data_IF_410711878854
#
_entry.id   IF_410711878854
#
_cell.length_a   1.000
_cell.length_b   1.000
_cell.length_c   1.000
_cell.angle_alpha   90.00
_cell.angle_beta   90.00
_cell.angle_gamma   90.00
#
_symmetry.space_group_name_H-M   'P 1'
#
loop_
_entity.id
_entity.type
_entity.pdbx_description
1 polymer ?
#
# COMPACT_ATOMS: atom_id res chain seq x y z
N UNK A 1 1.15 -6.43 29.56
CA UNK A 1 0.94 -6.10 27.86
C UNK A 1 1.73 -5.11 27.80
N UNK A 2 2.53 -5.01 26.57
CA UNK A 2 2.68 -3.92 26.53
C UNK A 2 1.82 -3.15 25.23
N UNK A 3 1.08 -1.55 26.07
CA UNK A 3 0.30 -0.53 25.21
C UNK A 3 1.11 -0.66 23.87
N UNK A 4 0.00 -1.09 22.66
CA UNK A 4 0.06 -0.58 21.06
C UNK A 4 -0.32 0.56 21.32
N UNK A 5 0.68 1.87 21.84
CA UNK A 5 0.31 3.03 21.47
C UNK A 5 0.38 3.26 19.71
N UNK A 6 -0.22 2.78 19.23
CA UNK A 6 0.05 3.35 17.52
C UNK A 6 -0.88 4.69 17.43
N UNK A 7 -0.07 6.00 17.04
CA UNK A 7 -0.48 7.10 16.91
C UNK A 7 -1.64 7.52 15.60
N UNK A 8 -2.68 7.02 15.18
CA UNK A 8 -2.83 7.60 13.93
C UNK A 8 -3.78 8.78 13.54
N UNK A 9 -3.29 9.55 12.66
CA UNK A 9 -4.04 10.90 12.36
C UNK A 9 -5.01 10.86 11.05
N UNK A 10 -6.02 11.17 11.01
CA UNK A 10 -6.63 11.54 9.61
C UNK A 10 -6.19 12.73 9.19
N UNK A 11 -6.12 12.22 7.68
CA UNK A 11 -5.70 13.50 6.53
C UNK A 11 -5.94 13.34 5.67
N UNK A 12 -7.95 13.93 5.92
CA UNK A 12 -8.65 13.55 4.72
C UNK A 12 -8.38 14.09 3.26
N UNK A 13 -8.67 13.86 2.29
CA UNK A 13 -8.25 14.18 0.89
C UNK A 13 -6.97 14.51 0.30
N UNK A 14 -6.26 13.52 1.10
CA UNK A 14 -4.92 13.23 0.63
C UNK A 14 -4.60 11.91 -0.24
N UNK A 15 -5.65 11.13 -0.55
CA UNK A 15 -5.59 10.19 -1.39
C UNK A 15 -5.30 10.25 -2.80
N UNK A 16 -5.94 11.24 -3.34
CA UNK A 16 -5.47 11.51 -4.76
C UNK A 16 -4.16 11.92 -4.59
N UNK A 17 -3.50 12.46 -3.79
CA UNK A 17 -1.94 13.25 -3.81
C UNK A 17 -1.11 11.83 -3.27
N UNK A 18 -1.48 11.46 -2.71
CA UNK A 18 -0.88 9.87 -2.17
C UNK A 18 -0.71 8.59 -3.45
N UNK A 19 -1.92 8.37 -4.20
CA UNK A 19 -2.08 7.98 -5.33
C UNK A 19 -0.89 7.90 -6.63
N UNK A 20 -1.09 9.60 -6.61
CA UNK A 20 -0.09 10.15 -7.65
C UNK A 20 1.65 9.86 -6.96
N UNK A 21 2.10 10.46 -6.08
CA UNK A 21 3.11 9.88 -5.53
C UNK A 21 3.71 8.09 -4.95
N UNK A 22 2.72 8.01 -5.20
CA UNK A 22 2.34 6.25 -4.90
C UNK A 22 3.15 6.05 -6.16
N UNK A 23 2.02 6.19 -7.41
CA UNK A 23 3.14 6.16 -8.90
C UNK A 23 4.83 6.74 -9.05
N UNK A 24 4.78 8.19 -8.92
CA UNK A 24 5.98 8.38 -8.99
C UNK A 24 6.96 7.42 -8.10
N UNK A 25 6.82 7.32 -6.91
CA UNK A 25 7.64 6.71 -6.69
C UNK A 25 8.28 4.98 -6.61
N UNK A 26 7.14 3.94 -7.04
CA UNK A 26 7.44 3.02 -7.49
C UNK A 26 7.30 2.19 -8.96
N UNK A 27 6.79 3.80 -9.68
CA UNK A 27 6.40 3.26 -10.72
C UNK A 27 7.05 4.01 -12.11
N UNK A 28 7.93 4.74 -11.03
CA UNK A 28 8.88 6.08 -12.54
C UNK A 28 9.48 5.02 -13.39
N UNK A 29 10.16 4.14 -13.25
CA UNK A 29 10.73 3.27 -14.18
C UNK A 29 9.96 2.77 -15.49
N UNK A 30 8.86 3.08 -15.85
CA UNK A 30 7.43 2.24 -16.24
C UNK A 30 7.08 4.24 -17.20
N UNK A 31 7.69 4.44 -18.57
CA UNK A 31 5.93 5.13 -19.66
C UNK A 31 4.87 5.64 -18.91
N UNK A 32 4.38 6.48 -19.20
CA UNK A 32 2.92 6.71 -19.17
C UNK A 32 2.28 5.10 -19.39
N UNK A 33 2.91 5.68 -21.04
CA UNK A 33 2.08 4.21 -21.93
C UNK A 33 1.88 2.76 -21.91
N UNK A 34 2.99 2.69 -20.71
CA UNK A 34 3.49 1.24 -20.26
C UNK A 34 2.58 0.77 -18.80
N UNK A 35 2.46 2.53 -18.05
CA UNK A 35 1.53 2.18 -17.34
C UNK A 35 0.01 2.19 -17.66
N UNK A 36 -0.41 2.49 -18.72
CA UNK A 36 -1.58 2.48 -19.47
C UNK A 36 -1.38 1.51 -19.76
N UNK A 37 -1.20 0.93 -20.43
CA UNK A 37 -0.82 -0.60 -20.88
C UNK A 37 -1.18 -1.89 -20.24
N UNK A 38 -0.99 -1.02 -18.78
CA UNK A 38 -1.17 -2.33 -17.44
C UNK A 38 -2.33 -2.18 -16.65
N UNK A 39 -3.14 -1.23 -17.48
CA UNK A 39 -4.58 -0.73 -16.72
C UNK A 39 -4.11 -0.23 -15.63
N UNK A 40 -3.17 0.29 -15.08
CA UNK A 40 -2.65 1.12 -13.39
C UNK A 40 -3.45 2.12 -13.39
N UNK A 41 -4.05 2.97 -14.39
CA UNK A 41 -5.52 3.74 -14.28
C UNK A 41 -6.25 3.61 -13.68
N UNK A 42 -6.74 1.86 -13.36
CA UNK A 42 -8.12 1.13 -12.70
C UNK A 42 -7.30 1.12 -11.14
N UNK A 43 -6.19 0.61 -11.23
CA UNK A 43 -5.62 -0.17 -10.03
C UNK A 43 -3.93 0.14 -9.99
N UNK A 44 -3.68 0.61 -8.97
CA UNK A 44 -2.01 0.71 -9.00
C UNK A 44 -1.34 -0.43 -8.56
N UNK A 45 -2.27 -1.58 -7.74
CA UNK A 45 -1.35 -2.98 -7.83
C UNK A 45 -1.05 -3.58 -8.91
N UNK A 46 -1.42 -3.22 -10.03
CA UNK A 46 -1.28 -4.17 -11.62
C UNK A 46 0.20 -3.84 -11.94
N UNK A 47 0.76 -2.60 -11.15
CA UNK A 47 2.72 -2.85 -11.16
C UNK A 47 3.13 -4.31 -11.00
N UNK A 48 2.62 -5.09 -9.77
CA UNK A 48 3.05 -6.04 -9.12
C UNK A 48 2.56 -7.28 -9.87
N UNK A 49 1.26 -7.64 -10.16
CA UNK A 49 0.79 -8.60 -10.66
C UNK A 49 0.90 -8.75 -12.51
N UNK A 50 1.27 -7.89 -12.96
CA UNK A 50 2.00 -7.59 -14.13
C UNK A 50 3.32 -7.90 -14.53
N UNK A 51 4.19 -8.17 -13.30
CA UNK A 51 5.63 -8.35 -12.85
C UNK A 51 6.26 -7.61 -13.43
N UNK A 52 5.74 -5.88 -13.63
CA UNK A 52 6.64 -4.13 -14.00
C UNK A 52 7.28 -4.41 -12.53
N UNK A 53 7.32 -4.52 -11.48
CA UNK A 53 8.12 -4.63 -10.23
C UNK A 53 9.09 -5.36 -10.00
N UNK A 54 10.27 -5.38 -8.76
CA UNK A 54 10.55 -6.84 -7.92
C UNK A 54 9.72 -6.53 -6.66
N UNK A 55 8.79 -7.30 -6.50
CA UNK A 55 7.73 -7.94 -5.40
C UNK A 55 7.81 -8.88 -4.64
N UNK A 56 7.78 -8.82 -3.05
CA UNK A 56 7.16 -10.65 -2.48
C UNK A 56 5.46 -10.28 -2.72
N UNK A 57 5.32 -11.20 -2.43
CA UNK A 57 3.60 -11.67 -2.66
C UNK A 57 3.44 -12.22 -1.15
N UNK A 58 1.98 -12.24 -1.22
CA UNK A 58 1.24 -13.44 -0.08
C UNK A 58 1.69 -13.34 0.91
N UNK A 59 1.87 -14.71 1.81
CA UNK A 59 3.00 -14.73 2.75
C UNK A 59 3.90 -13.86 3.79
N UNK A 60 5.06 -14.30 2.20
CA UNK A 60 6.53 -13.28 2.14
C UNK A 60 6.16 -11.90 2.23
N UNK A 61 4.86 -10.91 1.42
CA UNK A 61 4.55 -9.68 1.69
C UNK A 61 4.29 -9.49 2.77
N UNK A 62 3.58 -10.02 3.50
CA UNK A 62 3.24 -10.19 5.04
C UNK A 62 4.72 -9.92 6.00
N UNK A 63 5.11 -11.07 6.26
CA UNK A 63 6.25 -11.23 6.73
C UNK A 63 7.14 -10.07 6.92
N UNK A 64 7.85 -9.52 5.28
CA UNK A 64 8.24 -8.40 4.90
C UNK A 64 7.67 -6.90 5.58
N UNK A 65 6.57 -7.05 5.28
CA UNK A 65 5.66 -5.81 6.13
C UNK A 65 5.63 -5.87 8.07
N UNK A 66 5.55 -6.76 8.10
CA UNK A 66 5.22 -7.32 10.14
C UNK A 66 6.87 -7.00 10.34
N UNK A 67 8.00 -7.61 9.54
CA UNK A 67 9.14 -7.26 10.05
C UNK A 67 9.98 -6.09 9.43
N UNK A 68 9.11 -4.94 8.72
CA UNK A 68 9.92 -3.91 8.35
C UNK A 68 10.20 -2.96 9.46
N UNK A 69 11.42 -1.99 9.75
CA UNK A 69 11.57 -1.30 10.37
C UNK A 69 10.57 0.17 9.90
N UNK A 70 9.55 0.80 10.85
CA UNK A 70 8.22 1.20 10.50
C UNK A 70 8.08 2.57 11.59
N UNK A 71 8.88 3.64 11.42
CA UNK A 71 8.92 4.93 12.07
C UNK A 71 7.30 5.76 12.30
N UNK A 72 7.17 5.54 10.25
CA UNK A 72 5.92 6.46 9.96
C UNK A 72 5.66 5.83 8.78
N UNK A 73 4.17 6.19 8.62
CA UNK A 73 3.47 5.51 6.79
C UNK A 73 2.54 6.00 6.60
N UNK A 74 1.90 6.05 6.05
CA UNK A 74 0.67 6.59 5.22
C UNK A 74 -0.43 5.20 4.68
N UNK A 75 -1.47 5.08 5.34
CA UNK A 75 -2.67 3.99 4.82
C UNK A 75 -3.75 5.31 4.10
N UNK A 76 -3.78 4.70 2.76
CA UNK A 76 -4.74 5.42 1.49
C UNK A 76 -5.40 4.21 0.99
N UNK A 77 -6.04 4.61 -0.26
CA UNK A 77 -7.15 3.48 -0.96
C UNK A 77 -6.87 3.98 -2.30
N UNK A 78 -7.53 3.06 -3.08
CA UNK A 78 -7.79 3.33 -4.54
C UNK A 78 -8.74 4.37 -4.52
N UNK A 79 -9.67 4.38 -4.35
CA UNK A 79 -11.03 4.88 -4.86
C UNK A 79 -11.52 6.23 -3.80
N UNK A 80 -11.27 5.99 -2.35
CA UNK A 80 -11.20 7.35 -1.78
C UNK A 80 -9.89 8.25 -1.46
N UNK A 81 -10.76 9.37 -1.34
CA UNK A 81 -9.59 10.23 -1.04
C UNK A 81 -9.24 10.40 0.61
N UNK A 82 -9.83 9.44 1.37
CA UNK A 82 -9.46 8.92 2.79
C UNK A 82 -8.45 8.50 3.13
N UNK A 83 -7.43 8.78 4.20
CA UNK A 83 -6.05 8.55 4.37
C UNK A 83 -6.17 8.82 5.63
N UNK A 84 -5.14 8.00 6.27
CA UNK A 84 -4.33 8.20 7.75
C UNK A 84 -2.64 8.42 7.57
N UNK A 85 -2.57 9.06 8.46
CA UNK A 85 -0.93 9.26 8.83
C UNK A 85 -0.41 8.63 10.36
N UNK A 86 0.25 7.36 10.52
CA UNK A 86 0.47 6.36 11.16
C UNK A 86 1.76 7.42 11.73
N UNK A 87 2.00 7.88 12.74
CA UNK A 87 2.69 8.66 13.32
C UNK A 87 4.26 7.62 14.23
N UNK A 88 3.22 6.29 14.67
CA UNK A 88 4.14 5.31 15.35
C UNK A 88 4.09 4.28 14.73
N UNK A 89 4.46 3.76 13.57
CA UNK A 89 3.98 2.49 12.82
C UNK A 89 4.68 1.20 13.46
N UNK A 90 5.75 1.20 14.35
CA UNK A 90 6.54 0.11 14.52
C UNK A 90 5.85 -1.02 15.26
N UNK A 91 4.61 -0.90 16.03
CA UNK A 91 4.01 -1.94 15.71
C UNK A 91 2.68 -2.20 14.90
N UNK A 92 2.65 -1.31 13.77
CA UNK A 92 2.17 -1.82 12.70
C UNK A 92 2.17 -3.42 12.18
N UNK A 93 0.73 -4.06 12.14
CA UNK A 93 0.81 -5.45 12.01
C UNK A 93 -0.41 -5.65 10.49
N UNK A 94 -0.78 -6.21 9.94
CA UNK A 94 -1.78 -6.40 9.30
C UNK A 94 -3.08 -6.47 9.38
N UNK A 95 -3.02 -7.03 11.32
CA UNK A 95 -4.59 -6.58 11.88
C UNK A 95 -4.55 -5.38 12.44
N UNK A 96 -4.36 -4.80 12.25
CA UNK A 96 -4.17 -3.12 12.88
C UNK A 96 -4.76 -2.53 11.35
N UNK A 97 -4.75 -2.90 10.16
CA UNK A 97 -5.23 -2.19 9.10
C UNK A 97 -6.42 -1.98 8.80
N UNK A 98 -7.23 -0.69 8.89
CA UNK A 98 -8.63 -0.72 8.18
C UNK A 98 -9.08 -1.25 6.85
N UNK A 99 -8.90 -2.82 6.97
CA UNK A 99 -9.21 -3.55 5.38
C UNK A 99 -10.59 -3.66 5.91
N UNK A 100 -11.71 -3.23 4.81
CA UNK A 100 -12.90 -3.84 4.31
C UNK A 100 -13.20 -4.46 3.47
N UNK A 101 -13.38 -6.34 3.23
CA UNK A 101 -13.71 -6.95 2.20
C UNK A 101 -14.57 -6.22 1.40
N UNK A 102 -15.81 -6.32 2.51
CA UNK A 102 -17.25 -6.03 1.58
C UNK A 102 -17.27 -4.41 0.67
N UNK A 103 -16.39 -3.73 1.18
CA UNK A 103 -16.74 -2.72 0.89
C UNK A 103 -15.73 -2.28 -0.75
N UNK A 104 -15.97 -1.83 -1.53
CA UNK A 104 -14.96 -1.97 -2.75
C UNK A 104 -14.27 -0.80 -2.67
N UNK A 105 -14.84 0.42 -2.04
CA UNK A 105 -13.60 1.32 -1.77
C UNK A 105 -12.44 1.61 -1.10
N UNK A 106 -12.90 -0.01 -0.11
CA UNK A 106 -11.34 0.29 1.07
C UNK A 106 -11.38 -1.37 1.37
N UNK A 107 -11.68 -1.89 0.08
CA UNK A 107 -10.62 -3.34 -0.26
C UNK A 107 -9.48 -3.39 -1.20
N UNK A 108 -9.47 -2.31 -1.53
CA UNK A 108 -7.66 -2.03 -2.08
C UNK A 108 -6.72 -0.71 -1.28
N UNK A 109 -5.20 -1.22 -0.23
CA UNK A 109 -4.85 -0.51 0.76
C UNK A 109 -3.76 -0.30 0.20
N UNK A 110 -2.80 0.22 0.67
CA UNK A 110 -1.55 0.86 -0.05
C UNK A 110 -1.27 1.67 1.53
N UNK A 111 -0.02 0.51 2.12
CA UNK A 111 0.28 1.58 2.97
C UNK A 111 2.04 1.82 2.82
N UNK A 112 2.05 3.29 2.38
CA UNK A 112 3.30 3.48 2.11
C UNK A 112 4.15 4.26 3.19
N UNK A 113 6.00 4.22 3.16
CA UNK A 113 6.62 4.31 3.73
C UNK A 113 6.81 5.86 3.98
N UNK A 114 7.22 6.86 5.29
CA UNK A 114 7.12 8.45 4.86
C UNK A 114 7.92 9.06 3.75
N UNK A 115 9.14 7.92 3.71
CA UNK A 115 10.40 8.31 2.78
C UNK A 115 9.87 7.72 1.55
N UNK A 116 8.81 7.02 1.55
CA UNK A 116 8.87 6.23 -0.01
C UNK A 116 9.47 4.90 0.03
N UNK A 117 10.69 4.29 0.26
CA UNK A 117 11.08 3.13 0.88
C UNK A 117 10.75 1.87 0.03
N UNK A 118 9.89 1.67 0.74
CA UNK A 118 8.97 0.76 0.60
C UNK A 118 7.19 1.15 1.00
N UNK A 119 6.03 -0.11 0.31
CA UNK A 119 5.48 -0.25 0.43
C UNK A 119 4.35 -1.46 0.24
N UNK A 120 3.75 -1.74 1.36
CA UNK A 120 2.78 -2.94 1.21
C UNK A 120 0.92 -2.36 0.59
N UNK A 121 0.65 -3.80 0.15
CA UNK A 121 -0.63 -3.26 -0.82
C UNK A 121 -1.16 -4.87 -0.20
N UNK A 122 -2.57 -4.66 0.04
CA UNK A 122 -3.44 -5.29 0.10
C UNK A 122 -4.23 -5.03 -0.97
N UNK A 123 -5.14 -6.41 -2.07
CA UNK A 123 -6.38 -6.75 -3.03
C UNK A 123 -7.56 -7.02 -2.84
N UNK A 124 -8.35 -6.37 -3.66
CA UNK A 124 -9.66 -6.37 -2.88
C UNK A 124 -9.79 -7.81 -2.97
N UNK A 125 -8.41 -8.68 -4.71
CA UNK A 125 -8.60 -9.84 -4.68
C UNK A 125 -7.58 -11.01 -4.31
N UNK A 126 -7.29 -10.80 -3.22
CA UNK A 126 -6.60 -11.63 -2.43
C UNK A 126 -7.08 -13.27 -2.14
N UNK A 127 -8.50 -13.07 -2.20
CA UNK A 127 -8.85 -14.56 -2.59
C UNK A 127 -9.04 -15.24 -3.74
N UNK A 128 -8.80 -14.26 -4.56
CA UNK A 128 -8.53 -14.89 -6.09
C UNK A 128 -6.61 -15.14 -6.12
N UNK A 129 -6.04 -15.15 -4.85
CA UNK A 129 -4.54 -15.56 -4.89
C UNK A 129 -3.86 -13.82 -5.50
N UNK A 130 -4.17 -12.81 -5.88
CA UNK A 130 -3.89 -11.73 -5.93
C UNK A 130 -3.16 -10.74 -4.78
N UNK A 131 -1.91 -10.57 -4.29
CA UNK A 131 -1.66 -9.89 -3.48
C UNK A 131 -1.83 -10.86 -1.75
N UNK A 132 -1.73 -9.99 -0.96
CA UNK A 132 -1.06 -9.10 -1.05
C UNK A 132 0.41 -8.74 -1.18
N UNK A 133 1.02 -7.58 -1.37
CA UNK A 133 2.03 -7.57 -2.67
C UNK A 133 3.26 -6.19 -1.34
N UNK A 134 4.05 -7.05 -1.18
CA UNK A 134 5.35 -5.63 -0.88
C UNK A 134 6.40 -5.33 -1.85
N UNK A 135 6.52 -4.07 -1.90
CA UNK A 135 7.58 -3.48 -2.90
C UNK A 135 8.84 -2.95 -1.70
N UNK A 136 10.18 -3.22 -2.12
CA UNK A 136 11.17 -2.69 -1.44
C UNK A 136 12.16 -1.95 -2.23
N UNK A 137 12.45 0.11 -2.05
CA UNK A 137 13.22 -0.18 -3.21
C UNK A 137 14.56 -0.24 -2.80
N UNK A 138 15.45 -0.41 -3.31
CA UNK A 138 17.20 -0.85 -3.22
C UNK A 138 17.49 0.52 -3.05
#
# INVERSE_FOLDING_TARGET
MKNKELKIVEIPKWGHYLRQKWRESFASHLSKEEQKSIYMDEFLWYLCSDEKVKRLEKEKAIEAFENQLKKKCTIFYQFTDEAFLVQNAKTLTVKDLPYEEDRFHYSDIYIMDWDNKWTFIITHETDLGLGPYFIQKS
#
